data_IF_594507086943
#
_entry.id   IF_594507086943
#
_cell.length_a   1.000
_cell.length_b   1.000
_cell.length_c   1.000
_cell.angle_alpha   90.00
_cell.angle_beta   90.00
_cell.angle_gamma   90.00
#
_symmetry.space_group_name_H-M   'P 1'
#
loop_
_entity.id
_entity.type
_entity.pdbx_description
1 polymer ?
#
# COMPACT_ATOMS: atom_id res chain seq x y z
N UNK A 1 21.79 -0.63 -15.66
CA UNK A 1 22.46 0.67 -15.04
C UNK A 1 23.98 -0.12 -14.66
N UNK A 2 25.32 -0.05 -14.87
CA UNK A 2 26.66 -0.57 -14.55
C UNK A 2 26.68 0.40 -13.09
N UNK A 3 26.74 0.28 -12.36
CA UNK A 3 27.35 0.36 -10.74
C UNK A 3 28.78 1.46 -11.67
N UNK A 4 28.56 2.72 -11.65
CA UNK A 4 29.79 3.51 -11.65
C UNK A 4 30.82 3.79 -10.32
N UNK A 5 31.74 3.47 -10.62
CA UNK A 5 33.18 3.47 -9.59
C UNK A 5 33.86 4.72 -9.59
N UNK A 6 33.64 5.62 -8.88
CA UNK A 6 34.49 7.20 -9.20
C UNK A 6 35.80 6.55 -8.08
N UNK A 7 36.52 6.74 -9.49
CA UNK A 7 38.26 6.64 -8.93
C UNK A 7 38.70 7.75 -8.98
N UNK A 8 39.35 8.47 -8.21
CA UNK A 8 40.48 9.19 -8.46
C UNK A 8 41.87 9.17 -8.22
N UNK A 9 42.05 9.29 -9.50
CA UNK A 9 44.13 9.38 -9.45
C UNK A 9 44.62 10.47 -8.87
N UNK A 10 45.06 10.41 -7.69
CA UNK A 10 45.44 11.49 -7.07
C UNK A 10 47.28 11.46 -7.92
N UNK A 11 47.26 12.95 -8.22
CA UNK A 11 49.25 12.45 -8.22
C UNK A 11 50.12 12.93 -7.01
N UNK A 12 50.77 12.10 -6.72
CA UNK A 12 51.37 12.18 -5.16
C UNK A 12 52.94 13.26 -5.46
N UNK A 13 52.87 13.92 -4.41
CA UNK A 13 54.06 15.16 -4.82
C UNK A 13 55.10 14.10 -5.16
N UNK A 14 55.71 14.92 -6.16
CA UNK A 14 57.24 14.36 -6.42
C UNK A 14 58.10 15.23 -6.89
N UNK A 15 59.24 14.92 -6.58
CA UNK A 15 60.77 15.96 -7.32
C UNK A 15 60.69 16.39 -8.48
N UNK A 16 59.86 15.62 -9.21
CA UNK A 16 59.53 16.23 -11.04
C UNK A 16 58.32 17.32 -10.61
N UNK A 17 57.18 17.36 -10.21
CA UNK A 17 56.18 18.33 -9.75
C UNK A 17 57.10 19.34 -9.49
N UNK A 18 58.03 19.67 -8.72
CA UNK A 18 58.68 20.84 -8.11
C UNK A 18 59.97 21.73 -9.41
N UNK A 19 60.02 20.64 -10.51
CA UNK A 19 60.90 21.13 -11.62
C UNK A 19 59.82 21.89 -12.65
N UNK A 20 60.47 22.98 -13.38
CA UNK A 20 59.74 24.06 -14.06
C UNK A 20 59.49 23.21 -14.95
N UNK A 21 58.62 22.96 -15.53
CA UNK A 21 58.33 22.29 -16.92
C UNK A 21 58.74 22.70 -17.92
N UNK A 22 59.38 23.93 -17.67
CA UNK A 22 59.95 24.48 -18.82
C UNK A 22 61.56 24.16 -19.61
N UNK A 23 61.76 23.44 -18.63
CA UNK A 23 63.08 22.86 -18.96
C UNK A 23 63.60 21.07 -19.18
N UNK A 24 62.19 20.50 -19.36
CA UNK A 24 62.14 19.23 -19.86
C UNK A 24 60.67 18.96 -21.06
N UNK A 25 60.79 17.81 -21.89
CA UNK A 25 59.67 18.17 -22.77
C UNK A 25 58.97 16.59 -22.24
N UNK A 26 57.88 16.71 -22.99
CA UNK A 26 56.69 15.40 -22.14
C UNK A 26 57.19 14.59 -22.19
N UNK A 27 58.07 13.76 -23.57
CA UNK A 27 58.49 12.63 -23.09
C UNK A 27 59.80 12.47 -22.10
N UNK A 28 60.83 12.91 -22.02
CA UNK A 28 61.36 13.44 -20.92
C UNK A 28 60.66 13.17 -19.41
N UNK A 29 59.55 13.35 -19.08
CA UNK A 29 58.91 13.88 -18.18
C UNK A 29 58.23 12.75 -17.64
N UNK A 30 57.72 11.84 -18.49
CA UNK A 30 57.15 10.58 -18.93
C UNK A 30 57.74 9.61 -18.47
N UNK A 31 59.15 9.24 -19.27
CA UNK A 31 60.10 8.52 -18.94
C UNK A 31 60.32 8.62 -17.17
N UNK A 32 60.78 9.82 -16.86
CA UNK A 32 61.17 9.76 -15.07
C UNK A 32 59.96 9.39 -14.24
N UNK A 33 58.98 9.32 -15.22
CA UNK A 33 57.78 9.09 -13.89
C UNK A 33 57.79 7.59 -13.31
N UNK A 34 58.02 7.83 -11.96
CA UNK A 34 58.65 6.71 -11.06
C UNK A 34 57.20 6.07 -11.08
N UNK A 35 55.86 6.17 -11.45
CA UNK A 35 54.72 5.24 -11.34
C UNK A 35 54.65 5.01 -13.25
N UNK A 36 55.27 4.73 -14.08
CA UNK A 36 55.36 4.18 -15.74
C UNK A 36 56.57 3.29 -14.96
N UNK A 37 57.06 3.42 -14.13
CA UNK A 37 58.00 2.11 -14.35
C UNK A 37 57.30 0.78 -14.20
N UNK A 38 57.83 -0.21 -14.49
CA UNK A 38 57.71 -2.07 -14.50
C UNK A 38 57.87 -2.02 -12.60
N UNK A 39 56.90 -2.12 -12.24
CA UNK A 39 56.79 -2.90 -11.12
C UNK A 39 56.54 -1.65 -10.05
N UNK A 40 55.79 -0.72 -10.35
CA UNK A 40 55.67 0.75 -9.43
C UNK A 40 54.35 0.42 -8.83
N UNK A 41 54.01 0.67 -8.01
CA UNK A 41 53.09 0.30 -6.86
C UNK A 41 51.51 1.12 -7.50
N UNK A 42 50.53 0.85 -7.09
CA UNK A 42 49.22 0.96 -7.94
C UNK A 42 48.37 2.23 -6.80
N UNK A 43 49.20 3.25 -7.03
CA UNK A 43 48.52 4.45 -6.16
C UNK A 43 47.44 5.11 -6.30
N UNK A 44 46.58 4.45 -6.95
CA UNK A 44 44.92 4.46 -7.28
C UNK A 44 44.38 4.40 -6.08
N UNK A 45 43.52 5.21 -5.65
CA UNK A 45 42.72 4.86 -4.23
C UNK A 45 41.40 5.07 -4.93
N UNK A 46 40.74 4.43 -4.39
CA UNK A 46 38.98 4.34 -4.40
C UNK A 46 38.36 5.34 -3.37
N UNK A 47 38.20 6.53 -3.82
CA UNK A 47 37.24 7.66 -2.70
C UNK A 47 35.81 7.11 -2.88
N UNK A 48 35.42 6.87 -1.76
CA UNK A 48 34.55 7.02 -1.12
C UNK A 48 33.21 7.87 -0.88
N UNK A 49 32.69 8.21 -2.00
CA UNK A 49 31.60 9.25 -2.30
C UNK A 49 30.30 9.54 -1.53
N UNK A 50 30.50 9.34 -0.19
CA UNK A 50 29.35 9.35 0.45
C UNK A 50 27.79 10.37 -0.14
N UNK A 51 28.06 11.94 -0.16
CA UNK A 51 26.80 12.40 -1.07
C UNK A 51 26.51 12.23 -2.02
N UNK A 52 27.24 11.15 -3.03
CA UNK A 52 26.81 10.59 -4.14
C UNK A 52 25.88 9.38 -3.65
N UNK A 53 26.12 8.51 -2.86
CA UNK A 53 25.72 7.12 -2.35
C UNK A 53 24.29 7.57 -1.18
N UNK A 54 24.49 8.61 -1.33
CA UNK A 54 23.43 9.13 0.08
C UNK A 54 22.31 9.24 -1.17
N UNK A 55 22.41 10.03 -2.25
CA UNK A 55 21.45 10.54 -3.52
C UNK A 55 20.71 9.29 -4.13
N UNK A 56 21.93 8.77 -4.25
CA UNK A 56 21.46 7.27 -5.09
C UNK A 56 20.36 6.49 -4.30
N UNK A 57 20.46 6.39 -2.78
CA UNK A 57 19.63 5.63 -2.22
C UNK A 57 18.21 6.54 -2.08
N UNK A 58 18.63 7.50 -1.96
CA UNK A 58 17.45 8.79 -2.04
C UNK A 58 16.53 8.62 -3.25
N UNK A 59 16.83 8.56 -4.27
CA UNK A 59 16.54 8.02 -5.86
C UNK A 59 15.76 6.91 -5.79
N UNK A 60 16.00 5.76 -4.59
CA UNK A 60 15.85 4.21 -4.88
C UNK A 60 14.30 4.49 -3.99
N UNK A 61 15.09 5.19 -2.72
CA UNK A 61 13.83 4.86 -1.63
C UNK A 61 12.44 6.36 -2.61
N UNK A 62 12.40 7.31 -3.25
CA UNK A 62 11.97 7.94 -3.73
C UNK A 62 11.08 7.20 -5.24
N UNK A 63 11.83 6.24 -6.10
CA UNK A 63 11.13 5.34 -6.57
C UNK A 63 9.85 4.05 -6.20
N UNK A 64 10.27 4.04 -4.80
CA UNK A 64 9.57 3.04 -4.01
C UNK A 64 8.57 3.89 -3.63
N UNK A 65 8.55 4.80 -2.90
CA UNK A 65 7.37 5.94 -2.62
C UNK A 65 6.44 6.24 -4.25
N UNK A 66 6.75 5.97 -5.07
CA UNK A 66 5.93 6.24 -6.27
C UNK A 66 5.39 4.83 -6.30
N UNK A 67 6.00 3.64 -6.01
CA UNK A 67 5.24 2.64 -6.41
C UNK A 67 4.41 2.15 -5.25
N UNK A 68 4.28 2.85 -4.18
CA UNK A 68 3.56 2.54 -3.10
C UNK A 68 4.07 1.74 -2.28
N UNK A 69 5.60 1.20 -2.55
CA UNK A 69 6.21 0.10 -1.49
C UNK A 69 6.86 0.71 -0.18
N UNK A 70 6.61 1.53 0.79
CA UNK A 70 6.91 1.66 1.57
C UNK A 70 7.71 0.49 2.67
N UNK A 71 7.29 -0.17 2.37
CA UNK A 71 8.33 -1.09 3.03
C UNK A 71 9.95 -1.68 2.83
N UNK A 72 10.31 -1.52 1.18
CA UNK A 72 11.67 -1.54 0.58
C UNK A 72 11.67 -0.39 0.72
N UNK A 73 11.34 0.69 0.53
CA UNK A 73 11.84 2.44 0.66
C UNK A 73 12.26 2.50 2.50
N UNK A 74 11.78 1.98 3.43
CA UNK A 74 12.15 1.97 4.41
C UNK A 74 13.53 0.90 4.81
N UNK A 75 13.59 -0.35 4.43
CA UNK A 75 14.67 -1.28 4.01
C UNK A 75 15.91 -0.28 3.68
N UNK A 76 15.70 0.36 2.44
CA UNK A 76 16.60 1.21 2.14
C UNK A 76 17.20 2.43 2.94
N UNK A 77 16.02 2.95 3.49
CA UNK A 77 16.70 3.91 4.42
C UNK A 77 17.53 3.41 5.86
N UNK A 78 17.15 2.17 6.03
CA UNK A 78 17.79 1.87 7.06
C UNK A 78 19.46 1.32 6.84
N UNK A 79 19.78 1.16 5.34
CA UNK A 79 21.25 1.48 5.72
C UNK A 79 21.79 2.32 5.35
N UNK A 80 20.68 3.75 5.92
CA UNK A 80 22.09 5.01 5.99
C UNK A 80 21.48 5.90 7.11
N UNK A 81 22.44 6.76 7.07
CA UNK A 81 23.13 7.22 8.43
C UNK A 81 21.24 7.99 9.13
N UNK A 82 20.84 8.00 10.70
CA UNK A 82 20.13 8.04 11.69
C UNK A 82 19.54 9.69 11.00
N UNK A 83 20.26 10.48 10.99
CA UNK A 83 20.28 11.76 10.89
C UNK A 83 20.03 12.64 9.10
N UNK A 84 20.22 11.42 8.15
CA UNK A 84 19.61 11.84 6.77
C UNK A 84 18.48 11.24 6.17
N UNK A 85 17.92 10.43 7.56
CA UNK A 85 16.52 9.52 7.45
C UNK A 85 15.36 10.40 8.09
N UNK A 86 16.16 11.24 9.13
CA UNK A 86 15.08 11.55 10.52
C UNK A 86 13.71 12.35 9.97
N UNK A 87 14.27 13.20 8.84
CA UNK A 87 13.28 14.02 8.22
C UNK A 87 11.97 13.60 7.61
N UNK A 88 12.00 12.18 7.24
CA UNK A 88 11.10 11.58 6.40
C UNK A 88 10.69 10.17 6.68
N UNK A 89 11.86 9.05 7.65
CA UNK A 89 11.12 7.93 8.06
C UNK A 89 9.89 7.92 8.43
N UNK A 90 9.70 8.40 9.92
CA UNK A 90 8.24 8.38 10.52
C UNK A 90 7.54 8.33 9.48
N UNK A 91 7.21 9.00 8.51
CA UNK A 91 6.11 9.32 7.44
C UNK A 91 6.38 8.48 6.55
N UNK A 92 7.26 7.96 6.00
CA UNK A 92 7.31 5.82 5.76
C UNK A 92 6.95 5.19 6.52
N UNK A 93 7.00 4.93 8.03
CA UNK A 93 6.23 4.26 8.41
C UNK A 93 4.85 4.19 8.69
N UNK A 94 4.34 5.12 9.04
CA UNK A 94 3.04 5.89 8.70
C UNK A 94 2.32 5.43 7.36
N UNK A 95 2.49 5.63 6.33
CA UNK A 95 2.21 5.16 5.23
C UNK A 95 2.17 3.48 4.86
N UNK A 96 3.24 2.71 5.56
CA UNK A 96 3.29 1.63 5.77
C UNK A 96 2.15 1.12 6.45
N UNK A 97 1.96 1.34 7.91
CA UNK A 97 0.87 0.69 9.11
C UNK A 97 -0.41 1.36 8.16
N UNK A 98 -0.82 2.49 7.51
CA UNK A 98 -1.80 2.35 6.83
C UNK A 98 -2.22 1.19 5.51
N UNK A 99 -1.26 0.84 4.66
CA UNK A 99 -1.48 0.09 3.73
C UNK A 99 -1.66 -1.21 4.40
N UNK A 100 -0.74 -1.47 5.30
CA UNK A 100 -1.19 -2.74 6.44
C UNK A 100 -2.43 -2.27 7.53
N UNK A 101 -3.29 -1.20 7.18
CA UNK A 101 -4.47 -1.28 8.31
C UNK A 101 -4.70 -1.51 9.61
N UNK A 102 -3.00 -1.25 9.72
CA UNK A 102 -3.03 -1.52 11.69
C UNK A 102 -3.39 0.30 11.80
N UNK A 103 -4.62 0.69 12.09
CA UNK A 103 -5.70 1.96 11.96
C UNK A 103 -4.48 2.38 13.48
N UNK A 104 -4.28 1.55 14.99
CA UNK A 104 -4.08 1.75 15.74
C UNK A 104 -2.40 2.47 15.96
N UNK A 105 -1.47 1.93 15.33
CA UNK A 105 -0.42 2.12 15.03
C UNK A 105 -0.08 3.64 14.23
N UNK A 106 -1.53 4.06 12.94
CA UNK A 106 -1.38 4.87 12.69
C UNK A 106 -1.71 6.27 12.98
N UNK A 107 -2.77 6.03 14.33
CA UNK A 107 -2.94 7.00 15.01
C UNK A 107 -1.79 7.95 15.75
N UNK A 108 -0.77 6.65 16.56
CA UNK A 108 0.11 7.12 17.42
C UNK A 108 0.90 7.87 16.34
N UNK A 109 1.47 7.31 14.86
CA UNK A 109 2.79 7.99 14.69
C UNK A 109 1.98 9.39 13.91
N UNK A 110 0.62 9.68 13.34
CA UNK A 110 0.04 10.79 13.29
C UNK A 110 0.24 11.79 13.72
N UNK A 111 -0.10 11.44 15.35
CA UNK A 111 -0.13 12.16 16.55
C UNK A 111 1.68 12.67 17.15
N UNK A 112 2.31 11.83 16.66
CA UNK A 112 4.32 12.01 16.98
C UNK A 112 4.93 12.73 16.21
N UNK A 113 3.86 12.41 14.54
CA UNK A 113 4.37 13.69 13.05
C UNK A 113 3.35 15.08 13.77
N UNK A 114 2.60 15.00 14.07
CA UNK A 114 1.72 16.27 13.95
C UNK A 114 1.14 16.36 12.69
N UNK A 115 1.11 15.07 12.37
CA UNK A 115 0.58 14.94 11.01
C UNK A 115 -0.88 14.60 10.58
N UNK A 116 -2.17 15.62 10.02
CA UNK A 116 -3.39 15.03 9.96
C UNK A 116 -3.69 14.84 8.68
N UNK A 117 -3.30 13.39 8.58
CA UNK A 117 -3.37 12.87 6.97
C UNK A 117 -4.64 11.87 7.31
N UNK A 118 -5.48 12.09 8.30
CA UNK A 118 -6.70 10.86 8.57
C UNK A 118 -8.27 11.96 8.10
N UNK A 119 -8.42 11.58 7.00
CA UNK A 119 -10.00 12.42 6.22
C UNK A 119 -10.95 11.98 7.22
N UNK A 120 -11.01 10.64 7.57
CA UNK A 120 -12.23 9.73 8.30
C UNK A 120 -11.97 9.70 9.55
N UNK A 121 -12.84 10.25 10.44
CA UNK A 121 -12.38 9.30 12.06
C UNK A 121 -13.19 8.55 12.64
N UNK A 122 -14.69 8.60 12.18
CA UNK A 122 -15.13 7.58 12.73
C UNK A 122 -14.53 5.94 12.10
N UNK A 123 -14.87 4.58 13.25
CA UNK A 123 -14.13 4.05 12.98
C UNK A 123 -14.26 2.86 12.21
N UNK A 124 -15.66 2.70 12.28
CA UNK A 124 -16.14 2.11 10.85
C UNK A 124 -15.85 2.39 9.35
N UNK A 125 -16.30 3.84 9.55
CA UNK A 125 -15.86 4.36 7.85
C UNK A 125 -14.35 4.55 7.89
N UNK A 126 -14.03 4.87 8.80
CA UNK A 126 -12.55 4.95 8.55
C UNK A 126 -11.73 3.62 7.82
N UNK A 127 -11.59 2.46 8.22
CA UNK A 127 -11.51 0.77 8.33
C UNK A 127 -11.98 1.07 6.54
N UNK A 128 -13.11 1.24 6.59
CA UNK A 128 -13.36 1.28 5.34
C UNK A 128 -13.01 2.13 3.95
N UNK A 129 -12.76 3.37 3.88
CA UNK A 129 -12.38 4.10 3.61
C UNK A 129 -10.72 4.04 3.27
N UNK A 130 -9.85 3.24 4.50
CA UNK A 130 -8.06 2.75 4.01
C UNK A 130 -8.21 1.99 3.73
N UNK A 131 -9.41 0.94 3.60
CA UNK A 131 -9.32 -0.51 2.17
C UNK A 131 -9.96 0.04 1.15
N UNK A 132 -10.72 1.09 1.17
CA UNK A 132 -10.83 1.94 -0.52
C UNK A 132 -9.74 2.25 -1.32
N UNK A 133 -8.41 2.79 -0.07
CA UNK A 133 -7.87 3.46 -0.48
C UNK A 133 -6.33 2.56 -0.83
N UNK A 134 -6.18 1.58 -0.10
CA UNK A 134 -5.65 0.39 -0.99
C UNK A 134 -5.85 -0.73 -1.90
N UNK A 135 -7.37 -0.61 -1.81
CA UNK A 135 -7.72 -0.71 -3.53
C UNK A 135 -7.18 -0.10 -4.92
N UNK A 136 -7.31 1.18 -4.44
CA UNK A 136 -7.15 2.52 -5.50
C UNK A 136 -5.34 1.97 -5.66
N UNK A 137 -4.27 1.81 -4.77
CA UNK A 137 -3.51 1.36 -5.14
C UNK A 137 -3.10 0.40 -5.37
N UNK A 138 -3.86 -0.70 -5.43
CA UNK A 138 -3.46 -1.89 -5.98
C UNK A 138 -3.61 -1.63 -7.61
N UNK A 139 -4.89 -0.99 -7.88
CA UNK A 139 -5.46 -0.90 -9.32
C UNK A 139 -4.24 0.29 -9.59
N UNK A 140 -3.62 1.02 -9.70
CA UNK A 140 -2.68 2.27 -10.10
C UNK A 140 -1.31 1.29 -9.80
N UNK A 141 -1.15 -0.05 -9.08
CA UNK A 141 -0.01 -0.36 -9.42
C UNK A 141 0.45 -2.06 -10.57
N UNK A 142 -1.30 -2.07 -11.06
CA UNK A 142 -1.44 -2.68 -12.22
C UNK A 142 -1.90 -4.43 -11.14
N UNK A 143 -1.87 -4.38 -10.35
CA UNK A 143 -2.15 -5.55 -9.32
C UNK A 143 -4.17 -5.92 -9.55
N UNK A 144 -4.08 -6.39 -10.75
CA UNK A 144 -5.59 -6.14 -11.01
C UNK A 144 -6.35 -7.60 -10.37
N UNK A 145 -5.67 -8.82 -10.17
CA UNK A 145 -6.25 -9.72 -9.46
C UNK A 145 -6.54 -10.00 -8.46
N UNK A 146 -5.47 -8.90 -7.02
CA UNK A 146 -5.79 -8.45 -5.87
C UNK A 146 -6.98 -7.55 -5.41
N UNK A 147 -6.95 -6.66 -6.68
CA UNK A 147 -8.04 -5.90 -6.45
C UNK A 147 -9.09 -6.35 -6.43
N UNK A 148 -9.86 -7.59 -7.61
CA UNK A 148 -10.57 -8.06 -7.82
C UNK A 148 -11.36 -8.83 -6.70
N UNK A 149 -10.19 -9.54 -6.24
CA UNK A 149 -10.47 -10.34 -4.81
C UNK A 149 -10.75 -9.37 -3.72
N UNK A 150 -10.27 -8.35 -3.71
CA UNK A 150 -11.05 -7.26 -2.94
C UNK A 150 -12.50 -6.60 -2.67
N UNK A 151 -12.52 -6.90 -4.34
CA UNK A 151 -14.00 -6.20 -4.29
C UNK A 151 -15.20 -6.65 -3.53
N UNK A 152 -15.34 -7.98 -3.39
CA UNK A 152 -16.83 -8.28 -2.53
C UNK A 152 -16.63 -8.25 -1.12
N UNK A 153 -15.36 -8.50 -0.18
CA UNK A 153 -15.39 -8.34 1.05
C UNK A 153 -16.04 -6.87 1.28
N UNK A 154 -15.04 -5.95 0.35
CA UNK A 154 -15.68 -4.01 0.92
C UNK A 154 -17.22 -4.09 0.53
N UNK A 155 -17.67 -4.65 -0.91
CA UNK A 155 -18.89 -4.07 -1.32
C UNK A 155 -20.09 -4.54 0.08
N UNK A 156 -20.04 -5.75 0.68
CA UNK A 156 -20.28 -6.42 2.02
C UNK A 156 -20.49 -5.02 2.84
N UNK A 157 -19.32 -5.11 3.30
CA UNK A 157 -18.80 -3.79 4.50
C UNK A 157 -19.79 -2.85 4.12
N UNK A 158 -19.61 -2.12 3.25
CA UNK A 158 -19.92 -0.94 2.12
C UNK A 158 -21.78 -0.76 2.63
N UNK A 159 -22.04 -1.96 1.55
CA UNK A 159 -23.60 -2.20 1.52
C UNK A 159 -24.20 -1.95 3.54
N UNK A 160 -23.65 -2.45 4.32
CA UNK A 160 -24.14 -2.60 5.70
C UNK A 160 -23.99 -1.60 6.63
N UNK A 161 -22.49 -0.81 6.25
CA UNK A 161 -22.76 0.87 6.64
C UNK A 161 -23.64 1.49 5.89
N UNK A 162 -24.26 1.20 4.87
CA UNK A 162 -25.04 2.31 4.08
C UNK A 162 -26.59 1.99 4.86
N UNK A 163 -26.69 0.64 5.50
CA UNK A 163 -28.29 -0.37 5.78
C UNK A 163 -28.46 0.76 7.14
N UNK A 164 -26.77 0.73 7.57
CA UNK A 164 -26.90 1.09 8.84
C UNK A 164 -27.27 2.63 9.49
N UNK A 165 -26.62 2.90 8.57
CA UNK A 165 -26.56 4.62 8.71
C UNK A 165 -27.45 5.51 7.97
N UNK A 166 -28.11 4.51 6.65
CA UNK A 166 -29.07 5.34 5.63
C UNK A 166 -30.62 4.50 6.09
N UNK A 167 -30.84 3.68 6.54
CA UNK A 167 -31.76 3.28 6.92
C UNK A 167 -32.29 2.35 8.27
N UNK A 168 -30.90 2.76 9.28
CA UNK A 168 -30.94 2.35 10.70
C UNK A 168 -31.18 1.24 10.76
N UNK A 169 -30.84 0.15 10.27
CA UNK A 169 -31.10 -1.21 10.49
C UNK A 169 -29.23 -1.69 10.20
N UNK A 170 -29.02 -2.44 11.54
CA UNK A 170 -27.69 -3.37 12.14
C UNK A 170 -28.08 -4.71 11.55
N UNK A 171 -27.54 -5.85 10.97
CA UNK A 171 -27.78 -6.39 10.42
C UNK A 171 -27.14 -7.66 11.36
N UNK A 172 -26.11 -7.24 12.48
CA UNK A 172 -25.66 -7.90 13.21
C UNK A 172 -26.77 -8.68 14.42
N UNK A 173 -27.85 -7.95 14.53
CA UNK A 173 -29.06 -7.63 15.31
C UNK A 173 -29.63 -9.44 14.91
N UNK A 174 -29.76 -9.74 13.59
CA UNK A 174 -30.07 -10.49 12.69
C UNK A 174 -29.20 -11.82 12.36
N UNK A 175 -28.05 -11.90 12.72
CA UNK A 175 -26.73 -12.49 12.41
C UNK A 175 -26.00 -13.35 13.46
N UNK A 176 -25.73 -14.21 13.55
CA UNK A 176 -24.69 -14.75 14.18
C UNK A 176 -23.05 -15.31 13.85
N UNK A 177 -22.14 -15.13 14.13
CA UNK A 177 -20.71 -15.66 13.95
C UNK A 177 -20.45 -16.87 14.47
N UNK A 178 -20.36 -17.47 13.06
CA UNK A 178 -19.38 -19.18 12.55
C UNK A 178 -17.75 -19.35 12.53
N UNK A 179 -17.41 -19.64 13.27
CA UNK A 179 -15.63 -20.32 13.33
C UNK A 179 -15.75 -21.60 12.35
N UNK A 180 -15.57 -21.28 11.19
CA UNK A 180 -14.53 -23.30 10.93
C UNK A 180 -13.96 -23.41 10.63
N UNK A 181 -13.26 -24.58 10.94
CA UNK A 181 -12.76 -25.53 11.29
C UNK A 181 -11.19 -25.24 10.75
N UNK A 182 -11.00 -24.00 10.21
CA UNK A 182 -9.49 -23.72 9.48
C UNK A 182 -9.28 -22.20 10.19
N UNK A 183 -10.55 -21.77 11.62
CA UNK A 183 -10.45 -20.58 11.94
C UNK A 183 -10.94 -19.43 11.21
N UNK A 184 -11.30 -19.67 9.79
CA UNK A 184 -12.13 -18.17 9.62
C UNK A 184 -13.46 -18.30 10.30
N UNK A 185 -13.72 -16.81 10.46
CA UNK A 185 -14.89 -16.54 11.26
C UNK A 185 -15.98 -16.50 9.80
N UNK A 186 -17.08 -16.50 9.61
CA UNK A 186 -18.18 -16.43 9.07
C UNK A 186 -19.74 -15.79 9.73
N UNK A 187 -20.11 -15.07 8.74
CA UNK A 187 -21.64 -14.31 9.05
C UNK A 187 -22.42 -15.01 8.82
N UNK A 188 -23.41 -15.39 9.68
CA UNK A 188 -24.65 -16.44 8.76
C UNK A 188 -25.75 -15.39 9.23
N UNK A 189 -26.94 -15.62 8.50
CA UNK A 189 -28.47 -15.08 8.85
C UNK A 189 -28.86 -16.17 10.07
N UNK A 190 -29.84 -15.46 11.19
CA UNK A 190 -30.01 -16.52 12.41
C UNK A 190 -31.50 -16.53 12.55
N UNK A 191 -31.95 -17.86 11.72
CA UNK A 191 -33.68 -17.84 11.40
C UNK A 191 -34.25 -17.56 12.68
N UNK A 192 -33.83 -17.77 14.28
CA UNK A 192 -34.60 -16.92 15.32
C UNK A 192 -34.57 -16.03 15.78
N UNK A 193 -33.42 -14.86 15.37
CA UNK A 193 -33.96 -13.84 15.21
C UNK A 193 -34.55 -13.01 14.28
N UNK A 194 -34.12 -13.61 13.29
CA UNK A 194 -34.85 -13.15 11.54
C UNK A 194 -36.71 -13.72 12.11
N UNK A 195 -36.87 -14.65 12.48
CA UNK A 195 -38.41 -15.04 12.59
C UNK A 195 -39.72 -13.81 13.14
N UNK A 196 -40.38 -13.74 12.03
CA UNK A 196 -41.70 -12.32 12.19
C UNK A 196 -40.91 -11.07 12.19
N UNK A 197 -40.08 -10.84 11.86
CA UNK A 197 -39.01 -9.43 11.56
C UNK A 197 -39.71 -9.08 9.93
N UNK A 198 -39.60 -8.04 9.65
CA UNK A 198 -39.57 -7.54 8.38
C UNK A 198 -38.77 -7.37 7.25
N UNK A 199 -37.24 -7.68 8.25
CA UNK A 199 -36.00 -7.79 7.14
C UNK A 199 -36.70 -9.56 7.08
N UNK A 200 -36.77 -10.06 7.48
CA UNK A 200 -37.69 -11.92 7.40
C UNK A 200 -37.97 -11.48 6.02
N UNK A 201 -39.77 -11.59 6.10
CA UNK A 201 -40.46 -10.73 4.86
C UNK A 201 -39.56 -10.46 3.59
N UNK A 202 -38.92 -9.35 3.62
CA UNK A 202 -38.84 -8.38 2.42
C UNK A 202 -37.38 -9.61 2.11
N UNK A 203 -36.39 -10.46 2.44
CA UNK A 203 -35.93 -11.64 2.18
C UNK A 203 -36.53 -12.19 1.62
N UNK A 204 -37.65 -12.88 2.34
CA UNK A 204 -38.41 -14.38 1.40
C UNK A 204 -38.56 -13.48 0.28
N UNK A 205 -39.47 -12.40 0.24
CA UNK A 205 -39.98 -12.16 -1.19
C UNK A 205 -39.05 -11.56 -2.39
N UNK A 206 -37.98 -11.44 -2.02
CA UNK A 206 -36.99 -10.62 -3.13
C UNK A 206 -36.67 -11.74 -3.58
N UNK A 207 -36.60 -13.14 -2.77
CA UNK A 207 -35.78 -14.43 -3.55
C UNK A 207 -36.69 -15.68 -3.69
N UNK A 208 -38.09 -14.85 -3.57
CA UNK A 208 -39.24 -15.93 -3.72
C UNK A 208 -39.25 -17.31 -3.34
N UNK A 209 -38.93 -16.65 -2.08
CA UNK A 209 -38.95 -18.25 -0.84
C UNK A 209 -37.70 -19.20 -1.12
N UNK A 210 -36.50 -18.91 -1.87
CA UNK A 210 -35.66 -19.52 -1.87
C UNK A 210 -34.25 -18.87 -0.93
N UNK A 211 -34.85 -18.24 -0.06
CA UNK A 211 -34.14 -17.44 0.86
C UNK A 211 -33.16 -18.10 2.12
N UNK A 212 -32.44 -18.82 2.22
CA UNK A 212 -31.54 -19.60 3.17
C UNK A 212 -31.64 -18.49 4.64
N UNK A 213 -32.16 -19.10 5.62
CA UNK A 213 -32.42 -18.18 6.87
C UNK A 213 -31.02 -18.06 7.69
N UNK A 214 -30.55 -19.66 7.21
CA UNK A 214 -29.20 -20.31 8.00
C UNK A 214 -28.33 -20.05 7.09
N UNK A 215 -28.21 -19.46 5.82
CA UNK A 215 -27.18 -19.69 4.80
C UNK A 215 -26.26 -18.06 5.11
N UNK A 216 -25.21 -18.59 4.38
CA UNK A 216 -24.11 -16.62 4.89
C UNK A 216 -24.77 -15.49 3.99
N UNK A 217 -24.29 -14.50 5.33
CA UNK A 217 -24.51 -12.89 4.55
C UNK A 217 -23.86 -12.77 3.79
N UNK A 218 -24.25 -12.29 1.90
CA UNK A 218 -24.29 -12.15 1.18
C UNK A 218 -24.58 -10.21 0.26
N UNK A 219 -23.83 -9.35 -0.35
CA UNK A 219 -23.56 -8.65 -0.44
C UNK A 219 -25.34 -8.51 -1.04
N UNK A 220 -25.91 -9.37 -1.75
CA UNK A 220 -27.48 -9.52 -2.83
C UNK A 220 -28.51 -9.62 -1.67
N UNK A 221 -28.28 -10.13 -0.72
CA UNK A 221 -28.93 -9.82 0.21
C UNK A 221 -29.11 -8.54 0.99
N UNK A 222 -28.23 -7.69 1.24
CA UNK A 222 -28.13 -6.41 1.98
C UNK A 222 -28.53 -5.54 0.64
N UNK A 223 -28.31 -5.61 -0.45
CA UNK A 223 -28.86 -4.87 -1.45
C UNK A 223 -30.31 -5.19 -1.37
N UNK A 224 -30.68 -5.87 -1.47
CA UNK A 224 -32.40 -6.31 -0.99
C UNK A 224 -32.86 -5.28 0.10
N UNK A 225 -32.06 -5.44 0.96
CA UNK A 225 -33.08 -4.53 1.92
C UNK A 225 -32.72 -3.22 1.78
N UNK A 226 -31.85 -2.96 1.30
CA UNK A 226 -31.38 -1.52 1.23
C UNK A 226 -32.30 -0.79 0.06
N UNK A 227 -32.63 -1.59 -1.45
CA UNK A 227 -33.95 -1.54 -1.86
C UNK A 227 -35.18 -1.17 -1.66
N UNK A 228 -35.56 -2.40 -0.28
CA UNK A 228 -36.70 -1.93 0.28
C UNK A 228 -36.43 -0.54 1.50
N UNK A 229 -35.83 -0.24 2.03
CA UNK A 229 -35.73 0.09 2.55
C UNK A 229 -35.52 1.51 2.68
N UNK A 230 -34.17 1.63 2.01
CA UNK A 230 -34.03 3.03 1.54
C UNK A 230 -35.41 4.19 0.54
N UNK A 231 -35.31 5.58 0.80
CA UNK A 231 -36.28 6.27 0.01
C UNK A 231 -35.34 7.13 -0.71
N UNK A 232 -33.94 7.17 -0.89
CA UNK A 232 -33.47 7.47 -1.69
C UNK A 232 -32.88 6.53 -3.12
N UNK A 233 -33.36 7.14 -3.94
CA UNK A 233 -33.25 6.99 -5.45
C UNK A 233 -31.89 6.35 -5.71
N UNK A 234 -31.05 7.64 -5.62
CA UNK A 234 -29.60 7.65 -6.67
C UNK A 234 -28.55 6.35 -5.87
N UNK A 235 -29.41 6.81 -4.07
CA UNK A 235 -28.60 5.44 -3.48
C UNK A 235 -28.73 4.35 -3.84
N UNK A 236 -29.90 4.23 -3.89
CA UNK A 236 -30.66 2.23 -4.73
C UNK A 236 -29.94 2.01 -5.87
N UNK A 237 -29.57 3.10 -7.03
CA UNK A 237 -29.34 3.20 -8.35
C UNK A 237 -28.01 2.57 -8.20
N UNK A 238 -26.62 3.40 -7.62
CA UNK A 238 -25.72 3.07 -6.54
C UNK A 238 -25.15 1.99 -6.92
N UNK A 239 -25.63 1.34 -5.56
CA UNK A 239 -25.90 0.02 -5.39
C UNK A 239 -26.24 -1.10 -5.99
N UNK A 240 -27.28 -1.07 -6.74
CA UNK A 240 -27.64 -1.58 -8.06
C UNK A 240 -26.26 -1.90 -8.51
N UNK A 241 -25.78 -0.87 -9.08
CA UNK A 241 -24.54 -0.54 -10.55
C UNK A 241 -23.26 -1.43 -9.76
N UNK A 242 -22.99 -1.14 -8.48
CA UNK A 242 -21.92 -1.53 -7.75
C UNK A 242 -21.90 -3.36 -7.73
N UNK A 243 -23.07 -4.10 -7.44
CA UNK A 243 -23.57 -5.14 -7.49
C UNK A 243 -23.28 -5.75 -8.61
N UNK A 244 -23.82 -5.09 -9.82
CA UNK A 244 -23.56 -5.48 -11.14
C UNK A 244 -22.16 -5.75 -11.61
N UNK A 245 -20.93 -4.66 -11.21
CA UNK A 245 -19.88 -4.66 -11.73
C UNK A 245 -19.37 -5.92 -11.21
N UNK A 246 -19.65 -6.52 -9.51
CA UNK A 246 -18.96 -7.08 -8.74
C UNK A 246 -19.23 -8.34 -9.72
N UNK A 247 -20.84 -9.13 -9.96
CA UNK A 247 -21.17 -9.57 -10.51
C UNK A 247 -20.46 -10.41 -11.91
N UNK A 248 -20.35 -9.09 -12.99
CA UNK A 248 -19.39 -9.02 -14.20
C UNK A 248 -17.89 -9.66 -13.53
N UNK A 249 -17.15 -8.50 -12.70
CA UNK A 249 -15.67 -8.88 -12.33
C UNK A 249 -15.88 -10.27 -12.06
N UNK A 250 -16.13 -10.83 -10.96
CA UNK A 250 -16.32 -12.27 -10.57
C UNK A 250 -16.60 -13.05 -11.33
N UNK A 251 -17.50 -12.98 -12.80
CA UNK A 251 -17.95 -14.12 -13.16
C UNK A 251 -16.69 -14.13 -14.56
N UNK A 252 -16.12 -13.11 -14.78
CA UNK A 252 -14.86 -12.58 -15.69
C UNK A 252 -13.86 -13.57 -15.42
N UNK A 253 -12.92 -13.38 -13.75
CA UNK A 253 -12.03 -13.53 -13.05
C UNK A 253 -12.43 -15.19 -12.94
N UNK A 254 -13.34 -15.84 -12.77
CA UNK A 254 -13.45 -17.59 -12.68
C UNK A 254 -13.36 -18.05 -13.99
N UNK A 255 -13.32 -17.55 -15.13
CA UNK A 255 -13.47 -18.05 -16.22
C UNK A 255 -12.15 -17.87 -17.13
N UNK A 256 -11.49 -16.81 -16.92
CA UNK A 256 -9.90 -16.89 -17.49
C UNK A 256 -8.86 -17.51 -16.27
#
# INVERSE_FOLDING_TARGET
>A
EYPAKLIQVATPERRINEHHYKDYDVFTLWELDEDNQPGADNRCSEIACPSLQKLKKEEVIKKHILSYDYRAALTVADTMGKQDTQKYRGYLELAEKRLLLDISEVDKLAKKLEFDCIPVKASSERMLFEYALGMQIKLKNGEYVDFIRAITPILVDLFELVLKVQCKIDINNYCKWITKRDGTKLRRWDMEKLRGTEIEKVLNEAFSGSFNQNGDVYSIHIKALIEYFSTDAQLKELICNLRLTEEKIRNTAAHD
#
